data_IF_912489671149
#
_entry.id   IF_912489671149
#
_cell.length_a   1.000
_cell.length_b   1.000
_cell.length_c   1.000
_cell.angle_alpha   90.00
_cell.angle_beta   90.00
_cell.angle_gamma   90.00
#
_symmetry.space_group_name_H-M   'P 1'
#
loop_
_entity.id
_entity.type
_entity.pdbx_description
1 polymer ?
#
# COMPACT_ATOMS: atom_id res chain seq x y z
N UNK A 1 11.35 10.57 -1.26
CA UNK A 1 11.86 9.77 -0.18
C UNK A 1 12.49 8.42 -0.66
N UNK A 2 12.32 7.77 -1.14
CA UNK A 2 13.21 6.47 -1.41
C UNK A 2 14.72 6.51 -1.99
N UNK A 3 14.82 8.09 -2.84
CA UNK A 3 15.98 8.51 -3.55
C UNK A 3 17.18 9.03 -2.51
N UNK A 4 16.15 9.69 -1.30
CA UNK A 4 16.85 10.61 0.13
C UNK A 4 18.76 9.52 -0.02
N UNK A 5 19.73 10.83 -0.15
CA UNK A 5 20.77 9.95 0.83
C UNK A 5 21.21 9.44 1.73
N UNK A 6 20.01 9.94 2.58
CA UNK A 6 20.15 9.02 4.28
C UNK A 6 19.07 7.99 4.31
N UNK A 7 18.77 7.63 3.61
CA UNK A 7 18.35 6.32 3.09
C UNK A 7 18.98 4.96 2.64
N UNK A 8 20.06 5.79 1.69
CA UNK A 8 21.57 4.95 1.47
C UNK A 8 22.21 4.75 2.62
N UNK A 9 22.11 6.19 2.98
CA UNK A 9 23.56 5.63 4.37
C UNK A 9 23.19 4.87 5.65
N UNK A 10 21.66 5.08 5.41
CA UNK A 10 21.26 4.11 6.71
C UNK A 10 20.47 2.60 6.54
N UNK A 11 21.09 2.51 4.86
CA UNK A 11 20.17 1.35 4.18
C UNK A 11 20.26 -0.35 4.70
N UNK A 12 21.34 -0.68 6.18
CA UNK A 12 21.34 -1.80 6.94
C UNK A 12 20.97 -1.34 8.37
N UNK A 13 20.79 -0.08 8.36
CA UNK A 13 19.72 0.42 10.08
C UNK A 13 18.59 -0.04 10.34
N UNK A 14 18.33 -0.18 11.31
CA UNK A 14 16.78 -0.71 11.83
C UNK A 14 15.66 0.85 11.26
N UNK A 15 14.53 0.14 10.86
CA UNK A 15 13.41 1.58 10.77
C UNK A 15 12.99 1.30 11.98
N UNK A 16 11.92 2.50 11.58
CA UNK A 16 10.69 2.85 12.79
C UNK A 16 9.84 1.29 12.94
N UNK A 17 9.39 0.72 11.84
CA UNK A 17 8.92 -0.48 11.62
C UNK A 17 9.69 -1.64 12.15
N UNK A 18 9.70 -2.30 13.23
CA UNK A 18 10.37 -3.58 13.58
C UNK A 18 10.68 -4.68 13.04
N UNK A 19 11.09 -5.01 13.10
CA UNK A 19 12.03 -5.82 11.75
C UNK A 19 12.07 -5.47 10.78
N UNK A 20 12.44 -4.29 9.93
CA UNK A 20 12.53 -4.12 8.66
C UNK A 20 13.85 -3.19 8.90
N UNK A 21 14.94 -3.17 8.04
CA UNK A 21 15.81 -2.69 7.77
C UNK A 21 15.27 -1.35 7.42
N UNK A 22 15.78 0.09 7.36
CA UNK A 22 15.71 1.30 6.33
C UNK A 22 15.59 0.78 4.79
N UNK A 23 16.56 0.04 4.68
CA UNK A 23 16.17 -0.26 2.92
C UNK A 23 15.54 -1.28 2.58
N UNK A 24 14.66 -2.33 3.54
CA UNK A 24 13.60 -3.22 3.43
C UNK A 24 12.35 -2.31 3.17
N UNK A 25 12.76 -1.14 4.20
CA UNK A 25 11.33 -0.44 4.03
C UNK A 25 11.20 0.23 2.85
N UNK A 26 12.62 1.05 2.71
CA UNK A 26 12.15 1.56 1.40
C UNK A 26 11.75 0.79 -0.21
N UNK A 27 12.29 -0.46 -0.25
CA UNK A 27 11.95 -1.24 -1.00
C UNK A 27 10.62 -2.25 -1.02
N UNK A 28 9.65 -1.84 0.54
CA UNK A 28 8.43 -2.13 0.48
C UNK A 28 7.49 -0.76 0.08
N UNK A 29 8.18 0.47 -0.22
CA UNK A 29 7.57 1.57 -0.08
C UNK A 29 7.54 1.67 -1.69
N UNK A 30 9.20 1.37 -2.41
CA UNK A 30 9.09 1.50 -3.88
C UNK A 30 7.53 0.70 -4.41
N UNK A 31 7.74 -0.58 -3.93
CA UNK A 31 6.92 -1.99 -4.08
C UNK A 31 5.35 -1.29 -4.39
N UNK A 32 5.12 -0.13 -4.16
CA UNK A 32 3.89 0.69 -4.15
C UNK A 32 3.29 0.89 -5.92
N UNK A 33 4.94 1.24 -6.41
CA UNK A 33 4.84 1.52 -7.79
C UNK A 33 4.96 0.63 -8.67
N UNK A 34 5.81 -0.21 -8.11
CA UNK A 34 6.72 -1.00 -8.69
C UNK A 34 5.35 -2.37 -9.41
N UNK A 35 4.66 -2.88 -8.06
CA UNK A 35 3.61 -3.39 -8.36
C UNK A 35 2.50 -3.06 -9.63
N UNK A 36 2.42 -2.13 -9.55
CA UNK A 36 1.58 -1.50 -10.48
C UNK A 36 1.52 -1.89 -12.12
N UNK A 37 2.78 -1.68 -12.57
CA UNK A 37 3.39 -2.05 -14.22
C UNK A 37 3.02 -3.82 -14.33
N UNK A 38 3.61 -4.53 -12.71
CA UNK A 38 3.30 -5.99 -12.89
C UNK A 38 1.86 -6.84 -13.14
N UNK A 39 0.86 -5.63 -12.36
CA UNK A 39 -0.60 -6.07 -12.68
C UNK A 39 -1.05 -5.92 -13.68
N UNK A 40 -0.29 -5.06 -14.59
CA UNK A 40 -0.55 -4.60 -15.85
C UNK A 40 -0.02 -5.45 -16.78
N UNK A 41 1.05 -5.73 -16.58
CA UNK A 41 1.53 -6.54 -17.37
C UNK A 41 0.34 -7.99 -17.35
N UNK A 42 0.38 -8.33 -16.28
CA UNK A 42 -0.39 -9.44 -16.04
C UNK A 42 -1.82 -10.41 -16.97
N UNK A 43 -2.53 -8.72 -17.59
CA UNK A 43 -3.18 -8.92 -17.97
C UNK A 43 -4.57 -8.52 -17.48
N UNK A 44 -6.00 -8.60 -17.69
CA UNK A 44 -7.20 -8.54 -16.79
C UNK A 44 -7.20 -10.04 -16.50
N UNK A 45 -8.32 -10.25 -15.28
CA UNK A 45 -8.96 -11.35 -14.89
C UNK A 45 -9.77 -11.96 -16.09
N UNK A 46 -9.33 -13.20 -16.26
CA UNK A 46 -10.65 -13.94 -16.73
C UNK A 46 -11.75 -13.79 -16.14
N UNK A 47 -12.97 -13.56 -17.19
CA UNK A 47 -13.91 -13.20 -16.55
C UNK A 47 -14.29 -15.18 -16.17
N UNK A 48 -14.79 -15.38 -14.78
CA UNK A 48 -14.89 -16.68 -14.36
C UNK A 48 -16.80 -16.90 -15.19
N UNK A 49 -15.92 -17.97 -16.11
CA UNK A 49 -17.45 -18.72 -16.48
C UNK A 49 -18.55 -18.91 -15.76
N UNK A 50 -19.75 -18.85 -16.62
CA UNK A 50 -20.94 -19.11 -16.09
C UNK A 50 -21.63 -19.16 -14.89
N UNK A 51 -20.72 -19.46 -14.03
CA UNK A 51 -21.20 -19.28 -12.42
C UNK A 51 -20.76 -18.43 -11.79
N UNK A 52 -20.62 -17.38 -11.84
CA UNK A 52 -20.75 -16.15 -10.72
C UNK A 52 -19.24 -14.91 -11.38
N UNK A 53 -19.94 -13.89 -11.37
CA UNK A 53 -18.86 -12.94 -11.85
C UNK A 53 -18.67 -12.57 -10.03
N UNK A 54 -17.57 -12.52 -9.95
CA UNK A 54 -16.97 -12.14 -8.05
C UNK A 54 -16.94 -10.44 -8.91
N UNK A 55 -18.18 -9.69 -7.94
CA UNK A 55 -18.36 -8.59 -7.58
C UNK A 55 -16.55 -8.08 -7.71
N UNK A 56 -15.83 -6.96 -8.00
CA UNK A 56 -14.90 -6.15 -8.24
C UNK A 56 -14.72 -5.85 -6.93
N UNK A 57 -13.85 -6.26 -6.32
CA UNK A 57 -13.32 -5.38 -4.49
C UNK A 57 -12.66 -4.12 -4.76
N UNK A 58 -13.05 -3.19 -3.87
CA UNK A 58 -13.14 -1.85 -3.81
C UNK A 58 -11.74 -1.71 -2.99
N UNK A 59 -11.37 -0.34 -2.68
CA UNK A 59 -10.15 -0.46 -1.85
C UNK A 59 -10.13 -0.66 -1.09
N UNK A 60 -11.40 -0.52 0.14
CA UNK A 60 -11.35 -0.31 1.33
C UNK A 60 -12.05 -2.08 1.39
N UNK A 61 -12.42 -2.78 0.84
CA UNK A 61 -12.50 -3.91 1.10
C UNK A 61 -11.53 -4.78 0.63
N UNK A 62 -10.07 -4.47 -0.37
CA UNK A 62 -9.29 -4.88 -0.28
C UNK A 62 -8.56 -4.90 1.25
N UNK A 63 -8.40 -3.71 1.47
CA UNK A 63 -7.70 -3.83 3.18
C UNK A 63 -8.80 -4.86 3.93
N UNK A 64 -9.99 -4.51 4.19
CA UNK A 64 -10.54 -5.05 5.19
C UNK A 64 -10.88 -7.00 4.79
N UNK A 65 -10.11 -7.19 3.82
CA UNK A 65 -10.39 -9.02 3.22
C UNK A 65 -8.94 -9.46 3.89
N UNK A 66 -8.02 -8.72 4.03
CA UNK A 66 -6.66 -9.33 4.63
C UNK A 66 -6.77 -9.36 6.44
N UNK A 67 -7.11 -10.43 6.82
CA UNK A 67 -7.09 -11.52 7.84
C UNK A 67 -5.31 -11.14 8.17
N UNK A 68 -5.40 -10.46 9.85
CA UNK A 68 -3.87 -10.25 10.33
C UNK A 68 -2.90 -9.28 10.02
N UNK A 69 -3.32 -8.49 9.34
CA UNK A 69 -2.82 -7.30 9.35
C UNK A 69 -2.65 -6.32 10.85
N UNK A 70 -3.58 -6.40 11.90
CA UNK A 70 -3.30 -5.98 13.12
C UNK A 70 -2.33 -6.87 14.11
N UNK A 71 -1.83 -8.44 13.52
CA UNK A 71 -0.88 -8.77 14.22
C UNK A 71 0.73 -9.03 13.52
N UNK A 72 1.42 -8.52 13.99
CA UNK A 72 3.01 -8.45 13.55
C UNK A 72 3.55 -9.61 13.23
N UNK A 73 3.72 -10.98 14.18
CA UNK A 73 3.51 -12.18 14.31
C UNK A 73 2.88 -13.04 13.19
N UNK A 74 1.47 -12.26 12.09
CA UNK A 74 1.16 -13.14 11.06
C UNK A 74 1.92 -13.49 10.12
N UNK A 75 1.27 -14.53 9.39
CA UNK A 75 1.85 -15.04 8.30
C UNK A 75 2.18 -14.26 6.66
N UNK A 76 1.12 -13.33 7.50
CA UNK A 76 1.15 -12.03 6.16
C UNK A 76 2.11 -11.28 6.47
N UNK A 77 2.27 -10.60 7.82
CA UNK A 77 3.01 -9.80 7.72
C UNK A 77 4.84 -9.99 7.62
N UNK A 78 5.26 -11.39 8.43
CA UNK A 78 6.08 -12.28 8.17
C UNK A 78 6.72 -12.17 6.79
N UNK A 79 5.52 -12.39 5.49
CA UNK A 79 5.72 -12.35 4.15
C UNK A 79 5.96 -10.85 3.34
N UNK A 80 5.59 -10.46 4.23
CA UNK A 80 5.85 -8.92 3.50
C UNK A 80 7.41 -8.58 4.05
N UNK A 81 7.65 -8.80 5.34
CA UNK A 81 9.34 -8.68 5.88
C UNK A 81 10.01 -9.28 4.86
N UNK A 82 9.72 -10.79 4.17
CA UNK A 82 10.93 -11.27 3.65
C UNK A 82 10.49 -11.07 2.37
N UNK A 83 9.77 -10.58 1.67
CA UNK A 83 9.81 -9.88 0.57
C UNK A 83 10.46 -8.14 -0.10
N UNK A 84 10.30 -7.52 1.23
CA UNK A 84 10.90 -6.39 1.71
C UNK A 84 12.46 -6.71 1.48
N UNK A 85 12.63 -7.50 2.41
CA UNK A 85 13.99 -7.97 2.72
C UNK A 85 15.09 -8.37 1.11
N UNK A 86 14.24 -9.17 0.75
CA UNK A 86 15.10 -9.60 -0.46
C UNK A 86 14.64 -8.61 -1.84
N UNK A 87 14.05 -7.67 -1.54
CA UNK A 87 14.09 -6.35 -2.41
C UNK A 87 14.89 -5.36 -2.25
N UNK A 88 15.39 -5.88 -1.02
CA UNK A 88 16.68 -4.70 -0.61
C UNK A 88 18.22 -5.24 -0.49
N UNK A 89 17.97 -6.61 -1.33
CA UNK A 89 19.36 -7.39 -1.46
C UNK A 89 20.21 -6.46 -2.70
N UNK A 90 19.57 -6.34 -3.43
CA UNK A 90 20.20 -5.09 -5.27
C UNK A 90 20.73 -3.54 -4.69
N UNK A 91 20.45 -3.42 -3.17
CA UNK A 91 20.98 -2.25 -2.78
C UNK A 91 20.17 -0.52 -3.33
N UNK A 92 20.62 0.44 -2.97
CA UNK A 92 19.42 1.81 -2.93
C UNK A 92 19.76 2.36 -4.30
N UNK A 93 21.13 1.86 -4.88
CA UNK A 93 21.22 2.20 -6.49
C UNK A 93 20.39 1.35 -7.01
N UNK A 94 20.13 0.32 -7.28
CA UNK A 94 19.09 -0.06 -7.78
C UNK A 94 17.76 -0.32 -7.67
N UNK A 95 17.45 0.03 -6.42
CA UNK A 95 16.03 0.44 -6.53
C UNK A 95 15.37 1.90 -6.67
N UNK A 96 16.32 2.71 -6.41
CA UNK A 96 16.12 4.18 -7.60
C UNK A 96 16.03 3.61 -8.82
N UNK A 97 16.77 3.07 -9.48
CA UNK A 97 16.84 2.98 -10.95
C UNK A 97 15.18 2.58 -11.34
N UNK A 98 15.47 1.16 -10.55
CA UNK A 98 13.85 0.22 -11.34
C UNK A 98 12.60 0.99 -10.68
N UNK A 99 12.57 2.24 -9.97
CA UNK A 99 11.50 2.78 -9.33
C UNK A 99 11.30 3.53 -10.53
N UNK A 100 12.57 4.86 -11.08
CA UNK A 100 12.15 5.76 -11.25
C UNK A 100 11.91 5.45 -12.67
N UNK A 101 12.56 4.31 -13.88
CA UNK A 101 11.74 3.24 -14.60
C UNK A 101 10.70 2.78 -14.53
N UNK A 102 10.03 2.90 -13.68
CA UNK A 102 8.64 2.40 -13.84
C UNK A 102 7.79 3.21 -13.85
N UNK A 103 7.71 4.55 -12.97
CA UNK A 103 7.51 5.55 -13.03
C UNK A 103 7.37 6.45 -14.53
N UNK A 104 8.27 6.30 -14.58
CA UNK A 104 8.36 6.86 -16.57
C UNK A 104 7.20 5.90 -17.16
N UNK A 105 7.41 4.63 -17.15
CA UNK A 105 6.32 3.80 -17.92
C UNK A 105 5.35 3.76 -17.52
N UNK A 106 4.72 3.63 -16.13
CA UNK A 106 3.31 4.08 -15.97
C UNK A 106 3.13 5.83 -16.34
N UNK A 107 3.93 6.39 -16.39
CA UNK A 107 3.23 8.10 -16.53
C UNK A 107 2.66 7.90 -17.95
N UNK A 108 3.55 7.57 -18.84
CA UNK A 108 3.35 6.94 -20.27
C UNK A 108 1.90 5.92 -20.42
N UNK A 109 1.92 4.90 -19.83
CA UNK A 109 0.93 4.11 -20.02
C UNK A 109 0.16 4.47 -19.32
N UNK A 110 -0.60 4.90 -18.43
CA UNK A 110 -1.97 5.20 -17.26
C UNK A 110 -3.08 6.05 -18.21
N UNK A 111 -2.33 6.65 -18.46
CA UNK A 111 -3.49 7.65 -19.30
C UNK A 111 -4.75 7.23 -20.83
N UNK A 112 -3.13 5.93 -21.30
CA UNK A 112 -4.15 5.25 -22.40
C UNK A 112 -4.56 3.60 -21.91
N UNK A 113 -5.02 3.55 -20.33
CA UNK A 113 -5.67 2.53 -19.78
C UNK A 113 -6.75 2.40 -19.88
N UNK A 114 -7.99 2.05 -20.63
CA UNK A 114 -9.72 1.97 -20.25
C UNK A 114 -10.04 1.85 -18.87
N UNK A 115 -11.14 3.33 -19.24
CA UNK A 115 -11.86 3.05 -17.83
C UNK A 115 -12.33 2.09 -16.96
N UNK A 116 -12.00 0.87 -17.86
CA UNK A 116 -12.98 -0.20 -17.46
C UNK A 116 -11.75 -0.94 -17.08
N UNK A 117 -10.51 -0.97 -17.13
CA UNK A 117 -9.24 -1.92 -16.79
C UNK A 117 -9.46 -2.28 -15.51
N UNK A 118 -9.55 -3.84 -15.45
CA UNK A 118 -9.70 -4.36 -13.93
C UNK A 118 -7.91 -4.94 -14.01
N UNK A 119 -7.46 -5.59 -12.54
CA UNK A 119 -6.05 -6.06 -12.42
C UNK A 119 -6.64 -6.96 -11.78
N UNK A 120 -5.70 -8.25 -11.35
CA UNK A 120 -6.04 -9.35 -10.52
C UNK A 120 -5.54 -8.39 -9.09
N UNK A 121 -6.77 -8.45 -7.41
CA UNK A 121 -5.89 -8.16 -6.64
C UNK A 121 -5.57 -9.49 -5.97
N UNK A 122 -5.43 -9.19 -4.48
CA UNK A 122 -4.44 -10.21 -3.30
C UNK A 122 -6.08 -11.27 -3.26
N UNK A 123 -5.62 -12.49 -3.19
CA UNK A 123 -6.67 -13.56 -3.24
C UNK A 123 -7.27 -14.03 -4.61
N UNK A 124 -6.51 -13.57 -5.86
CA UNK A 124 -7.09 -13.90 -7.54
C UNK A 124 -8.67 -12.83 -7.37
N UNK A 125 -9.06 -11.98 -6.21
CA UNK A 125 -10.23 -10.91 -6.59
C UNK A 125 -10.40 -10.02 -7.86
N UNK A 126 -11.00 -9.78 -8.63
CA UNK A 126 -11.02 -8.67 -9.91
C UNK A 126 -11.24 -7.39 -9.02
N UNK A 127 -10.31 -6.19 -9.75
CA UNK A 127 -10.31 -4.69 -9.25
C UNK A 127 -9.61 -3.80 -10.04
N UNK A 128 -11.21 -2.64 -10.34
CA UNK A 128 -10.68 -1.90 -10.86
C UNK A 128 -9.31 -1.58 -11.00
N UNK A 129 -8.83 -1.04 -11.81
CA UNK A 129 -7.62 -0.24 -11.85
C UNK A 129 -7.37 0.81 -10.67
N UNK A 130 -8.21 1.56 -11.08
CA UNK A 130 -8.97 3.12 -10.00
C UNK A 130 -8.33 2.81 -8.64
N UNK A 131 -9.14 2.03 -8.11
CA UNK A 131 -9.53 1.47 -6.72
C UNK A 131 -8.29 0.76 -6.21
N UNK A 132 -7.20 -0.05 -7.53
CA UNK A 132 -5.93 -0.70 -7.40
C UNK A 132 -5.03 0.63 -6.76
N UNK A 133 -4.71 1.41 -7.52
CA UNK A 133 -4.28 3.03 -7.77
C UNK A 133 -4.67 3.42 -6.03
N UNK A 134 -5.68 3.74 -5.63
CA UNK A 134 -6.32 3.99 -4.09
C UNK A 134 -5.72 3.11 -3.63
N UNK A 135 -5.43 1.72 -3.47
CA UNK A 135 -4.38 1.49 -2.63
C UNK A 135 -3.17 1.29 -2.42
N UNK A 136 -2.37 1.64 -3.57
CA UNK A 136 -1.33 2.09 -3.93
C UNK A 136 -0.72 3.36 -3.25
N UNK A 137 -1.81 4.20 -2.98
CA UNK A 137 -1.46 5.62 -2.49
C UNK A 137 -1.35 5.65 -0.55
N UNK A 138 -2.44 4.77 0.00
CA UNK A 138 -2.69 4.07 1.06
C UNK A 138 -1.14 3.74 1.25
N UNK A 139 -0.52 2.57 0.89
CA UNK A 139 0.89 2.13 0.71
C UNK A 139 1.85 3.19 0.75
N UNK A 140 2.14 4.13 0.25
CA UNK A 140 2.96 4.89 -0.50
C UNK A 140 2.84 5.99 0.82
N UNK A 141 1.50 6.63 0.72
CA UNK A 141 1.89 7.74 1.98
C UNK A 141 2.02 6.92 3.46
N UNK A 142 1.36 6.12 3.73
CA UNK A 142 1.85 5.46 5.48
C UNK A 142 3.37 5.14 5.42
N UNK A 143 4.15 4.72 4.25
CA UNK A 143 5.17 4.29 4.50
C UNK A 143 6.50 4.73 3.97
N UNK A 144 6.03 6.03 3.12
CA UNK A 144 6.60 6.92 3.06
C UNK A 144 7.19 8.25 4.07
N UNK A 145 6.01 8.06 5.13
CA UNK A 145 6.09 8.41 5.91
C UNK A 145 7.07 7.74 7.47
N UNK A 146 6.80 6.66 7.45
CA UNK A 146 7.68 5.73 8.24
C UNK A 146 9.08 6.13 7.70
N UNK A 147 9.24 5.98 6.69
CA UNK A 147 10.51 6.24 5.91
C UNK A 147 11.61 7.49 6.57
N UNK A 148 10.35 8.41 6.18
CA UNK A 148 10.94 9.54 6.54
C UNK A 148 11.37 10.01 8.33
N UNK A 149 10.66 9.19 8.96
CA UNK A 149 10.78 9.03 10.54
C UNK A 149 12.40 8.16 10.62
N UNK A 150 11.92 7.07 9.82
CA UNK A 150 13.10 5.92 10.26
C UNK A 150 14.93 6.70 9.74
N UNK A 151 15.07 7.73 9.10
CA UNK A 151 16.22 8.62 8.46
C UNK A 151 15.79 10.06 9.01
N UNK A 152 15.42 10.04 10.42
CA UNK A 152 15.47 11.94 10.57
C UNK A 152 14.96 12.84 10.05
N UNK A 153 14.09 12.33 8.98
CA UNK A 153 13.65 13.63 8.09
C UNK A 153 12.20 14.04 8.72
N UNK A 154 12.30 15.39 8.68
CA UNK A 154 10.96 15.96 9.08
C UNK A 154 9.53 15.07 8.07
N UNK A 155 8.10 15.70 8.71
CA UNK A 155 7.20 14.95 7.57
C UNK A 155 7.39 14.96 6.48
N UNK A 156 7.05 14.03 6.03
CA UNK A 156 6.88 12.97 4.66
C UNK A 156 6.36 14.55 3.98
N UNK A 157 6.73 15.48 2.55
CA UNK A 157 6.00 16.52 1.70
C UNK A 157 5.22 16.24 0.71
N UNK A 158 4.23 14.89 1.31
CA UNK A 158 2.90 14.06 0.45
C UNK A 158 1.99 15.07 -0.37
N UNK A 159 1.68 14.91 -1.65
CA UNK A 159 0.47 15.64 -2.06
C UNK A 159 -0.47 15.53 -1.48
N UNK A 160 -1.40 16.82 -0.99
CA UNK A 160 -2.41 16.76 -0.18
C UNK A 160 -3.93 15.79 -0.80
N UNK A 161 -3.96 15.75 -1.72
CA UNK A 161 -4.55 14.86 -2.76
C UNK A 161 -4.54 13.56 -2.32
N UNK A 162 -3.14 12.87 -2.63
CA UNK A 162 -2.67 11.39 -1.92
C UNK A 162 -3.04 11.53 -0.58
N UNK A 163 -2.90 12.17 0.21
CA UNK A 163 -3.15 11.81 1.81
C UNK A 163 -4.63 12.00 1.65
N UNK A 164 -5.37 12.85 0.90
CA UNK A 164 -6.76 12.61 1.17
C UNK A 164 -7.42 11.62 0.38
N UNK A 165 -7.31 10.50 -0.37
CA UNK A 165 -7.41 9.46 -0.91
C UNK A 165 -7.08 8.35 0.01
N UNK A 166 -6.00 8.33 0.53
CA UNK A 166 -5.23 7.51 1.56
C UNK A 166 -6.22 7.73 2.87
N UNK A 167 -6.66 8.62 3.16
CA UNK A 167 -7.50 8.75 4.30
C UNK A 167 -8.73 8.12 3.98
N UNK A 168 -9.67 8.90 3.18
CA UNK A 168 -10.53 8.09 2.71
C UNK A 168 -10.92 6.57 2.46
N UNK A 169 -10.04 6.30 1.85
CA UNK A 169 -9.70 4.60 1.90
C UNK A 169 -9.40 3.90 3.32
N UNK A 170 -8.66 4.58 4.16
CA UNK A 170 -8.71 3.99 5.41
C UNK A 170 -9.99 3.97 5.85
N UNK A 171 -10.43 5.17 6.12
CA UNK A 171 -12.04 5.14 6.68
C UNK A 171 -13.37 4.46 6.16
N UNK A 172 -12.79 4.04 4.76
CA UNK A 172 -13.99 2.83 4.04
C UNK A 172 -13.36 1.60 4.66
N UNK A 173 -12.40 1.39 5.00
CA UNK A 173 -11.50 0.02 5.50
C UNK A 173 -12.43 0.39 6.80
N UNK A 174 -12.04 1.00 7.85
CA UNK A 174 -13.03 1.03 8.96
C UNK A 174 -14.00 0.56 9.43
N UNK A 175 -15.03 1.48 8.25
CA UNK A 175 -16.34 1.09 8.29
C UNK A 175 -16.84 -0.55 7.67
N UNK A 176 -16.12 -1.21 7.29
CA UNK A 176 -16.19 -2.30 6.46
C UNK A 176 -16.42 -3.16 7.97
N UNK A 177 -14.94 -2.87 8.50
CA UNK A 177 -14.41 -3.82 9.65
C UNK A 177 -15.20 -3.48 10.81
N UNK A 178 -15.95 -2.16 10.94
CA UNK A 178 -16.50 -2.33 12.78
C UNK A 178 -17.53 -1.17 12.35
N UNK A 179 -18.41 -0.83 11.28
CA UNK A 179 -19.67 -0.52 11.12
C UNK A 179 -18.88 1.07 11.09
N UNK A 180 -19.92 1.78 10.36
CA UNK A 180 -20.11 3.06 10.57
C UNK A 180 -20.10 3.93 11.84
N UNK A 181 -21.45 3.38 12.71
CA UNK A 181 -21.44 4.37 14.06
C UNK A 181 -20.40 4.18 15.07
N UNK A 182 -19.65 3.02 14.59
CA UNK A 182 -18.20 2.78 16.13
C UNK A 182 -17.36 3.82 15.04
N UNK A 183 -16.84 3.86 14.14
CA UNK A 183 -16.38 4.72 12.85
C UNK A 183 -16.58 6.26 13.59
N UNK A 184 -17.81 6.08 13.42
CA UNK A 184 -18.15 7.58 13.95
C UNK A 184 -17.86 8.31 15.24
N UNK A 185 -18.18 7.19 16.07
CA UNK A 185 -18.00 7.60 17.57
C UNK A 185 -16.58 7.72 18.06
N UNK A 186 -15.45 7.23 16.82
CA UNK A 186 -14.07 7.41 17.34
C UNK A 186 -13.23 8.52 17.01
N UNK A 187 -13.84 8.57 15.94
CA UNK A 187 -13.42 10.04 15.28
C UNK A 187 -14.51 11.18 15.91
N UNK A 188 -15.20 11.44 16.26
CA UNK A 188 -15.90 12.17 17.44
C UNK A 188 -15.46 12.49 18.65
N UNK A 189 -14.91 11.38 19.33
CA UNK A 189 -15.10 11.05 20.97
C UNK A 189 -13.92 10.10 20.86
N UNK A 190 -12.84 10.03 20.79
CA UNK A 190 -12.13 8.77 20.95
C UNK A 190 -11.93 8.34 22.17
N UNK A 191 -12.31 8.65 23.43
CA UNK A 191 -12.67 8.25 24.58
C UNK A 191 -13.93 7.20 24.47
N UNK A 192 -14.58 7.32 23.53
CA UNK A 192 -15.48 6.17 23.41
C UNK A 192 -15.07 4.99 22.60
N UNK A 193 -14.30 5.05 21.73
CA UNK A 193 -13.81 4.05 21.07
C UNK A 193 -13.35 2.93 21.66
N UNK A 194 -14.05 1.85 21.86
CA UNK A 194 -14.31 0.87 22.75
C UNK A 194 -13.92 -0.17 21.99
N UNK A 195 -13.64 -0.16 20.58
CA UNK A 195 -12.97 -1.71 19.41
C UNK A 195 -11.60 -0.82 18.78
N UNK A 196 -10.71 0.25 18.92
CA UNK A 196 -10.10 0.64 18.13
C UNK A 196 -10.08 1.00 17.10
N UNK A 197 -11.63 1.46 16.12
CA UNK A 197 -12.30 1.40 15.38
C UNK A 197 -11.21 1.89 13.68
N UNK A 198 -10.08 3.05 14.33
CA UNK A 198 -9.31 3.41 13.53
C UNK A 198 -8.23 3.07 13.42
N UNK A 199 -7.68 2.16 13.82
CA UNK A 199 -6.66 0.97 13.68
C UNK A 199 -7.00 -0.17 12.89
N UNK A 200 -6.63 0.55 11.67
CA UNK A 200 -7.03 -0.49 10.17
C UNK A 200 -5.84 -1.46 9.39
N UNK A 201 -4.72 -0.71 9.82
CA UNK A 201 -3.78 -1.50 9.28
C UNK A 201 -3.00 -2.10 10.38
#
# INVERSE_FOLDING_TARGET
MVGDPRVAHGWADASVLAGLTVGALASHTARSVLQVENFLDAGEPQAAGDDGTQDPVDAGGYFAGVAGLDDPGSAVNTGVRDRAALMAADGPQSLVADMAGCLRRLTARLPDEPAGRRVTAFGGQPMALDEYLRTRLVEFCVHADDLALSIGAGPSALPEVALRVAVDVLVGTAVTRHGAPAVLRALARRERDAVAALRVL
#
